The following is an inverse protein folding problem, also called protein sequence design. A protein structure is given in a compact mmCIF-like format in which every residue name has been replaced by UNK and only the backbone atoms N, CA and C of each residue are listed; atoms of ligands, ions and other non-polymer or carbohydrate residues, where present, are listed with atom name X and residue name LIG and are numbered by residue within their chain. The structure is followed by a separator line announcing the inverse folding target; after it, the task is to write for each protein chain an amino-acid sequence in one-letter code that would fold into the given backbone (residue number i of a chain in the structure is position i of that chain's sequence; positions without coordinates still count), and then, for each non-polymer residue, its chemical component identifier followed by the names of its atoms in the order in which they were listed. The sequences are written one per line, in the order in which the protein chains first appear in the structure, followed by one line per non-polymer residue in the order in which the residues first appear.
data_IF_980508157199
#
_entry.id   IF_980508157199
#
_cell.length_a   1.000
_cell.length_b   1.000
_cell.length_c   1.000
_cell.angle_alpha   90.00
_cell.angle_beta   90.00
_cell.angle_gamma   90.00
#
_symmetry.space_group_name_H-M   'P 1'
#
loop_
_entity.id
_entity.type
_entity.pdbx_description
1 polymer ?
#
# COMPACT_ATOMS: atom_id res chain seq x y z
N UNK A 1 -19.17 18.73 -19.89
CA UNK A 1 -17.86 19.37 -18.72
C UNK A 1 -16.85 18.30 -18.62
N UNK A 2 -15.70 18.68 -17.95
CA UNK A 2 -14.96 17.07 -17.39
C UNK A 2 -13.63 17.14 -17.43
N UNK A 3 -12.88 18.61 -17.54
CA UNK A 3 -11.52 18.86 -17.05
C UNK A 3 -11.86 18.50 -15.50
N UNK A 4 -11.19 17.52 -15.20
CA UNK A 4 -11.46 17.76 -13.54
C UNK A 4 -10.31 18.05 -13.21
N UNK A 5 -9.65 19.60 -12.16
CA UNK A 5 -8.14 19.70 -12.21
C UNK A 5 -8.23 19.60 -10.25
N UNK A 6 -6.87 18.80 -9.89
CA UNK A 6 -6.61 19.25 -8.68
C UNK A 6 -6.40 20.65 -8.14
N UNK A 7 -6.51 20.94 -6.83
CA UNK A 7 -6.19 22.59 -6.90
C UNK A 7 -5.54 22.27 -5.24
N UNK A 8 -4.51 23.13 -4.81
CA UNK A 8 -4.36 23.71 -4.03
C UNK A 8 -4.98 24.24 -3.23
N UNK A 9 -6.60 23.75 -2.22
CA UNK A 9 -7.23 24.40 -1.66
C UNK A 9 -6.98 25.36 -0.21
N UNK A 10 -5.58 25.18 0.04
CA UNK A 10 -5.12 26.32 1.02
C UNK A 10 -4.41 27.49 -0.16
N UNK A 11 -3.99 27.44 -1.40
CA UNK A 11 -3.73 28.91 -1.98
C UNK A 11 -5.17 28.86 -2.49
N UNK A 12 -6.13 28.47 -2.65
CA UNK A 12 -7.29 28.82 -3.32
C UNK A 12 -8.08 29.50 -1.93
N UNK A 13 -8.02 29.35 -1.00
CA UNK A 13 -8.50 29.54 0.27
C UNK A 13 -7.67 31.19 0.31
N UNK A 14 -6.31 31.13 0.48
CA UNK A 14 -5.86 32.57 0.56
C UNK A 14 -6.33 33.27 -0.37
N UNK A 15 -6.32 33.13 -1.45
CA UNK A 15 -6.17 33.77 -2.47
C UNK A 15 -7.89 34.52 -2.17
N UNK A 16 -9.42 33.86 -2.03
CA UNK A 16 -10.25 34.32 -1.66
C UNK A 16 -10.53 35.46 -0.28
N UNK A 17 -9.59 34.73 0.48
CA UNK A 17 -9.46 35.80 1.79
C UNK A 17 -8.89 37.10 1.69
N UNK A 18 -7.91 37.24 0.25
CA UNK A 18 -7.31 38.31 0.25
C UNK A 18 -8.60 39.26 -1.00
N UNK A 19 -9.56 38.88 -1.65
CA UNK A 19 -10.27 39.10 -2.23
C UNK A 19 -11.78 39.84 -1.36
N UNK A 20 -11.52 39.09 -0.59
CA UNK A 20 -12.77 39.14 0.49
C UNK A 20 -12.10 40.37 1.62
N UNK A 21 -11.06 40.42 1.98
CA UNK A 21 -10.52 41.82 2.39
C UNK A 21 -10.44 43.14 1.74
N UNK A 22 -10.43 42.69 0.62
CA UNK A 22 -10.24 43.96 -0.37
C UNK A 22 -12.21 44.60 -0.92
N UNK A 23 -12.88 43.37 -0.90
CA UNK A 23 -14.52 44.04 -0.78
C UNK A 23 -15.22 44.64 0.03
N UNK A 24 -15.74 45.46 -0.60
CA UNK A 24 -17.05 46.30 0.40
C UNK A 24 -17.96 45.26 1.16
N UNK A 25 -17.96 46.12 2.32
CA UNK A 25 -18.86 45.69 3.44
C UNK A 25 -20.56 45.65 3.32
N UNK A 26 -21.55 44.64 3.73
CA UNK A 26 -22.30 44.18 3.28
C UNK A 26 -22.53 44.59 1.91
N UNK A 27 -22.59 43.64 1.30
CA UNK A 27 -22.53 43.56 -0.54
C UNK A 27 -22.91 41.75 -0.62
N UNK A 28 -23.29 41.07 -1.89
CA UNK A 28 -23.44 40.47 -2.19
C UNK A 28 -22.26 39.74 -2.63
N UNK A 29 -21.39 40.34 -3.28
CA UNK A 29 -19.74 40.07 -3.30
C UNK A 29 -19.09 39.85 -2.08
N UNK A 30 -18.98 40.68 -1.13
CA UNK A 30 -19.04 40.07 0.16
C UNK A 30 -19.29 38.85 0.82
N UNK A 31 -20.71 38.34 0.79
CA UNK A 31 -21.28 36.94 0.30
C UNK A 31 -21.17 36.09 -0.09
N UNK A 32 -20.84 36.56 -1.21
CA UNK A 32 -20.04 35.18 -2.44
C UNK A 32 -18.70 34.47 -1.85
N UNK A 33 -18.01 35.26 -1.28
CA UNK A 33 -16.83 35.00 -1.07
C UNK A 33 -16.89 34.47 0.28
N UNK A 34 -17.74 34.48 1.19
CA UNK A 34 -17.68 33.80 2.49
C UNK A 34 -18.27 32.44 1.86
N UNK A 35 -19.63 32.39 0.88
CA UNK A 35 -19.73 30.82 0.72
C UNK A 35 -18.40 30.09 0.37
N UNK A 36 -18.29 31.13 -0.43
CA UNK A 36 -17.04 30.48 -0.98
C UNK A 36 -15.76 29.47 -0.26
N UNK A 37 -15.16 30.66 0.94
CA UNK A 37 -14.53 30.31 2.28
C UNK A 37 -15.07 28.34 2.49
N UNK A 38 -16.40 28.79 3.27
CA UNK A 38 -17.25 27.89 3.78
C UNK A 38 -17.15 26.74 2.97
N UNK A 39 -17.19 26.63 1.43
CA UNK A 39 -17.35 25.56 0.32
C UNK A 39 -15.87 25.22 0.66
N UNK A 40 -14.84 25.45 0.93
CA UNK A 40 -13.68 25.45 0.50
C UNK A 40 -12.87 25.02 2.21
N UNK A 41 -13.45 25.23 3.29
CA UNK A 41 -13.53 24.47 4.97
C UNK A 41 -14.05 22.93 4.74
N UNK A 42 -15.11 23.26 4.55
CA UNK A 42 -16.20 22.23 4.58
C UNK A 42 -15.81 21.18 3.35
N UNK A 43 -14.29 21.33 2.21
CA UNK A 43 -14.09 20.32 1.64
C UNK A 43 -12.89 19.32 2.57
N UNK A 44 -13.12 17.86 2.49
CA UNK A 44 -12.12 16.67 3.17
C UNK A 44 -10.96 17.50 2.59
N UNK A 45 -10.05 17.29 3.71
CA UNK A 45 -8.80 17.20 3.44
C UNK A 45 -7.96 16.25 2.94
N UNK A 46 -7.60 15.56 2.33
CA UNK A 46 -6.94 14.68 1.01
C UNK A 46 -5.44 14.70 1.22
N UNK A 47 -5.00 13.30 1.88
CA UNK A 47 -3.29 13.57 1.84
C UNK A 47 -2.87 12.80 0.37
N UNK A 48 -2.33 13.29 -0.54
CA UNK A 48 -1.68 12.89 -1.19
C UNK A 48 -1.30 11.34 -1.25
N UNK A 49 -0.52 10.92 -0.07
CA UNK A 49 0.10 9.65 -0.18
C UNK A 49 -0.47 8.82 0.53
N UNK A 50 -1.89 8.80 0.84
CA UNK A 50 -2.79 7.99 0.77
C UNK A 50 -4.08 7.77 0.18
N UNK A 51 -3.93 8.80 -0.83
CA UNK A 51 -5.33 8.95 -1.84
C UNK A 51 -5.39 7.71 -2.66
N UNK A 52 -4.16 6.75 -3.08
CA UNK A 52 -4.79 5.70 -3.26
C UNK A 52 -3.25 4.79 -2.95
N UNK A 53 -3.60 3.03 -3.08
CA UNK A 53 -2.46 2.87 -2.54
C UNK A 53 -1.49 2.81 -4.10
N UNK A 54 -0.32 3.63 -3.72
CA UNK A 54 0.77 3.06 -4.83
C UNK A 54 1.86 2.71 -4.32
N UNK A 55 2.17 1.79 -5.55
CA UNK A 55 2.86 0.41 -5.67
C UNK A 55 3.79 1.08 -4.79
N UNK A 56 4.84 0.44 -3.65
CA UNK A 56 5.71 1.07 -2.94
C UNK A 56 6.49 0.23 -3.53
N UNK A 57 8.62 0.64 -3.41
CA UNK A 57 9.69 0.07 -4.19
C UNK A 57 9.71 -0.95 -2.83
N UNK A 58 9.74 -2.14 -3.72
CA UNK A 58 10.00 -3.44 -2.17
C UNK A 58 11.37 -3.83 -1.88
N UNK A 59 12.63 -3.11 -2.48
CA UNK A 59 13.95 -2.84 -1.85
C UNK A 59 14.21 -1.78 -1.36
N UNK A 60 13.70 -0.72 -1.17
CA UNK A 60 13.56 0.62 -0.16
C UNK A 60 12.60 0.77 0.96
N UNK A 61 11.57 0.38 0.81
CA UNK A 61 10.29 0.33 1.85
C UNK A 61 9.57 -1.46 1.76
N UNK A 62 10.55 -2.45 2.06
CA UNK A 62 9.73 -3.58 2.13
C UNK A 62 8.95 -3.66 3.05
N UNK A 63 7.39 -4.31 2.77
CA UNK A 63 6.50 -4.57 3.57
C UNK A 63 6.87 -5.24 5.01
N UNK A 64 6.49 -5.10 6.09
CA UNK A 64 6.87 -5.92 7.34
C UNK A 64 6.75 -7.23 6.96
N UNK A 65 8.12 -8.03 7.53
CA UNK A 65 8.00 -9.78 7.88
C UNK A 65 6.97 -10.41 8.17
N UNK A 66 6.24 -11.45 7.20
CA UNK A 66 5.25 -12.27 7.16
C UNK A 66 3.75 -11.40 7.20
N UNK A 67 4.13 -10.25 6.32
CA UNK A 67 2.69 -9.80 6.18
C UNK A 67 2.47 -9.66 4.50
N UNK A 68 1.48 -10.52 4.75
CA UNK A 68 0.17 -10.69 3.24
C UNK A 68 0.11 -9.20 2.72
N UNK A 69 0.48 -9.41 1.29
CA UNK A 69 0.33 -8.25 0.55
C UNK A 69 0.19 -8.48 -0.96
N UNK A 70 -0.25 -7.53 -1.57
CA UNK A 70 -0.74 -7.51 -3.17
C UNK A 70 0.82 -7.18 -3.58
N UNK A 71 1.88 -7.69 -4.71
CA UNK A 71 2.68 -7.58 -5.39
C UNK A 71 2.54 -7.48 -6.35
N UNK A 72 3.01 -6.60 -7.46
CA UNK A 72 3.41 -6.50 -8.62
C UNK A 72 4.94 -6.91 -9.25
N UNK A 73 4.87 -8.16 -10.25
CA UNK A 73 5.41 -8.52 -10.89
C UNK A 73 6.09 -8.60 -12.46
N UNK A 74 6.91 -8.94 -12.55
CA UNK A 74 7.52 -8.91 -13.92
C UNK A 74 7.35 -10.34 -14.22
N UNK A 75 6.48 -10.34 -15.20
CA UNK A 75 6.37 -11.86 -15.89
C UNK A 75 7.48 -12.23 -17.07
N UNK A 76 7.52 -13.49 -17.53
CA UNK A 76 8.25 -13.53 -18.68
C UNK A 76 8.34 -13.39 -20.28
N UNK A 77 7.24 -12.88 -19.83
CA UNK A 77 6.82 -11.62 -21.90
C UNK A 77 6.81 -10.40 -21.67
N UNK A 78 7.67 -9.86 -20.10
CA UNK A 78 8.25 -8.78 -20.22
C UNK A 78 6.54 -8.24 -19.83
N UNK A 79 5.39 -8.89 -19.34
CA UNK A 79 4.20 -7.49 -18.74
C UNK A 79 4.43 -7.90 -17.55
N UNK A 80 3.38 -7.26 -16.59
CA UNK A 80 2.84 -7.05 -15.04
C UNK A 80 2.17 -8.24 -14.86
N UNK A 81 2.67 -8.66 -14.09
CA UNK A 81 1.33 -9.56 -13.07
C UNK A 81 1.30 -9.23 -11.92
N UNK A 82 -0.11 -9.28 -10.92
CA UNK A 82 -0.46 -9.26 -9.68
C UNK A 82 -0.60 -10.55 -8.92
N UNK A 83 -0.13 -10.72 -7.94
CA UNK A 83 -0.79 -12.02 -7.06
C UNK A 83 -0.31 -11.13 -5.87
N UNK A 84 -0.95 -12.16 -4.32
CA UNK A 84 -0.63 -11.85 -3.05
C UNK A 84 1.12 -12.79 -2.58
N UNK A 85 1.62 -11.78 -1.50
CA UNK A 85 2.60 -12.28 -1.34
C UNK A 85 3.22 -11.81 -0.23
N UNK A 86 4.10 -12.65 0.97
CA UNK A 86 4.66 -12.31 2.11
C UNK A 86 6.42 -11.44 1.76
N UNK A 87 6.55 -11.19 2.49
CA UNK A 87 8.39 -11.22 2.31
C UNK A 87 8.90 -11.45 3.43
N UNK A 88 10.20 -12.00 2.92
CA UNK A 88 11.19 -12.51 4.18
C UNK A 88 12.20 -12.30 4.04
N UNK A 89 13.05 -11.09 5.24
CA UNK A 89 14.22 -10.94 4.81
C UNK A 89 15.03 -12.08 5.77
N UNK A 90 15.21 -13.32 6.11
CA UNK A 90 16.11 -13.87 6.39
C UNK A 90 16.42 -14.22 8.03
N UNK A 91 15.63 -13.49 8.67
CA UNK A 91 15.43 -13.85 10.02
C UNK A 91 14.64 -14.10 11.04
N UNK A 92 12.97 -15.03 10.09
CA UNK A 92 12.46 -15.96 10.75
C UNK A 92 12.70 -17.24 10.86
N UNK A 93 12.23 -17.93 11.86
CA UNK A 93 12.29 -19.50 11.98
C UNK A 93 11.18 -20.26 12.12
N UNK A 94 11.03 -21.39 11.36
CA UNK A 94 10.14 -22.38 10.86
C UNK A 94 9.46 -22.46 12.55
N UNK A 95 9.75 -22.17 13.43
CA UNK A 95 8.74 -22.33 14.75
C UNK A 95 7.77 -21.42 15.06
N UNK A 96 8.69 -20.08 14.55
CA UNK A 96 8.29 -18.90 14.54
C UNK A 96 7.27 -18.22 14.07
N UNK A 97 7.47 -18.80 13.09
CA UNK A 97 6.75 -18.34 11.61
C UNK A 97 5.22 -18.35 11.91
N UNK A 98 4.22 -17.42 11.19
CA UNK A 98 2.86 -17.63 10.91
C UNK A 98 2.32 -17.81 9.71
N UNK A 99 3.22 -18.79 9.01
CA UNK A 99 2.84 -19.49 7.71
C UNK A 99 3.25 -20.92 8.14
N UNK A 100 2.10 -22.16 7.24
CA UNK A 100 2.80 -23.07 7.05
C UNK A 100 3.93 -23.37 6.02
N UNK A 101 4.66 -23.72 6.77
CA UNK A 101 5.90 -24.41 5.79
C UNK A 101 5.93 -25.82 5.46
N UNK A 102 6.17 -26.20 4.11
CA UNK A 102 6.62 -27.66 3.58
C UNK A 102 7.86 -27.93 3.24
N UNK A 103 8.63 -28.59 3.48
CA UNK A 103 9.43 -29.12 3.36
C UNK A 103 11.05 -28.54 3.34
N UNK A 104 10.75 -27.48 4.05
CA UNK A 104 11.70 -26.44 4.58
C UNK A 104 13.34 -27.02 5.02
N UNK A 105 13.11 -27.83 5.61
CA UNK A 105 14.36 -28.98 5.97
C UNK A 105 14.74 -29.19 4.52
N UNK A 106 14.66 -29.72 3.72
CA UNK A 106 15.03 -29.94 2.66
C UNK A 106 16.12 -28.95 1.49
N UNK A 107 15.53 -27.43 2.14
CA UNK A 107 16.00 -26.13 1.03
C UNK A 107 16.17 -24.74 1.74
N UNK A 108 15.87 -24.69 3.46
CA UNK A 108 16.29 -23.62 4.35
C UNK A 108 17.44 -24.06 4.81
N UNK A 109 17.74 -22.73 5.62
CA UNK A 109 19.25 -23.09 5.98
C UNK A 109 18.78 -23.50 8.03
N UNK A 110 19.81 -24.28 7.71
CA UNK A 110 19.60 -25.32 9.20
C UNK A 110 20.65 -24.24 10.06
N UNK A 111 20.03 -24.60 11.87
CA UNK A 111 21.00 -23.36 12.73
C UNK A 111 20.98 -24.46 13.86
N UNK A 112 21.96 -25.28 13.75
CA UNK A 112 22.44 -25.57 15.12
C UNK A 112 22.64 -24.95 16.44
N UNK A 113 22.32 -23.90 16.75
CA UNK A 113 22.33 -23.35 17.73
C UNK A 113 20.62 -23.54 18.63
N UNK A 114 19.78 -23.66 17.40
CA UNK A 114 18.48 -23.29 17.97
C UNK A 114 17.78 -24.39 17.70
N UNK A 115 18.49 -25.84 16.73
CA UNK A 115 17.95 -26.67 16.57
C UNK A 115 16.09 -26.55 15.50
N UNK A 116 16.38 -25.50 15.04
CA UNK A 116 15.75 -25.08 13.83
C UNK A 116 16.31 -24.58 12.65
N UNK A 117 15.62 -24.22 11.65
CA UNK A 117 15.35 -24.06 10.38
C UNK A 117 15.31 -22.43 9.95
N UNK A 118 15.80 -21.46 9.54
CA UNK A 118 15.61 -20.20 9.51
C UNK A 118 14.81 -19.93 7.66
N UNK A 119 14.16 -19.44 7.35
CA UNK A 119 13.32 -19.23 6.32
C UNK A 119 14.33 -18.40 5.14
N UNK A 120 14.48 -18.57 3.78
CA UNK A 120 14.80 -18.04 3.17
C UNK A 120 14.77 -16.44 2.94
N UNK A 121 15.38 -15.23 2.74
CA UNK A 121 15.13 -14.27 2.66
C UNK A 121 14.78 -14.61 1.14
N UNK A 122 13.46 -13.60 0.66
CA UNK A 122 12.35 -13.46 -0.29
C UNK A 122 11.20 -13.31 -0.26
N UNK A 123 10.55 -12.97 -1.75
CA UNK A 123 9.31 -13.61 -2.00
C UNK A 123 8.27 -14.90 -2.11
N UNK A 124 7.51 -14.82 -1.36
CA UNK A 124 7.03 -16.11 -1.18
C UNK A 124 5.35 -16.03 -1.21
N UNK A 125 4.72 -16.67 -2.03
CA UNK A 125 3.63 -16.58 -2.37
C UNK A 125 2.19 -17.50 -1.86
N UNK A 126 1.46 -16.93 -0.92
CA UNK A 126 0.13 -18.19 -0.43
C UNK A 126 -0.64 -18.12 -1.41
N UNK A 127 -0.84 -19.38 -2.47
CA UNK A 127 -1.94 -19.74 -3.07
C UNK A 127 -2.81 -20.60 -2.15
N UNK A 128 -3.81 -19.57 -2.27
CA UNK A 128 -5.21 -19.42 -1.69
C UNK A 128 -6.33 -21.25 -2.14
N UNK A 129 -6.10 -21.06 -3.83
CA UNK A 129 -6.52 -21.70 -4.54
C UNK A 129 -5.52 -22.97 -4.80
N UNK A 130 -4.50 -23.42 -4.15
CA UNK A 130 -4.00 -24.68 -4.64
C UNK A 130 -4.64 -26.05 -4.14
N UNK A 131 -3.87 -27.12 -4.24
CA UNK A 131 -4.47 -28.48 -4.47
C UNK A 131 -3.73 -28.43 -2.68
N UNK A 132 -3.90 -29.42 -1.64
CA UNK A 132 -3.54 -29.78 -0.49
C UNK A 132 -2.03 -29.81 -1.04
N UNK A 133 -1.44 -29.94 0.37
CA UNK A 133 0.00 -29.84 0.30
C UNK A 133 1.12 -29.63 -0.93
N UNK A 134 0.67 -28.12 -1.03
CA UNK A 134 1.44 -26.80 -1.83
C UNK A 134 0.99 -25.75 -1.10
N UNK A 135 2.17 -25.42 -0.24
CA UNK A 135 2.39 -24.08 0.13
C UNK A 135 3.26 -23.39 -0.01
N UNK A 136 3.30 -21.93 0.39
CA UNK A 136 4.20 -20.76 0.04
C UNK A 136 5.64 -20.95 -0.92
N UNK A 137 5.56 -21.05 -2.21
CA UNK A 137 6.16 -21.10 -3.19
C UNK A 137 7.27 -19.68 -3.31
N UNK A 138 8.29 -20.03 -3.69
CA UNK A 138 9.36 -18.93 -3.55
C UNK A 138 9.02 -18.29 -5.47
N UNK A 139 8.61 -16.74 -5.17
CA UNK A 139 8.50 -16.01 -6.07
C UNK A 139 9.89 -15.86 -6.67
N UNK A 140 9.85 -16.66 -7.89
CA UNK A 140 11.65 -16.38 -8.57
C UNK A 140 11.49 -15.24 -9.82
N UNK A 141 10.33 -14.43 -9.74
CA UNK A 141 10.49 -13.28 -10.49
C UNK A 141 10.44 -12.11 -9.92
N UNK A 142 11.29 -11.27 -10.53
CA UNK A 142 11.01 -9.72 -9.94
C UNK A 142 10.09 -9.18 -9.91
N UNK A 143 10.31 -9.05 -8.28
CA UNK A 143 9.40 -7.85 -7.63
C UNK A 143 9.21 -6.45 -7.72
N UNK A 144 8.45 -5.72 -8.27
CA UNK A 144 8.89 -3.81 -8.52
C UNK A 144 7.94 -3.46 -8.23
N UNK A 145 6.79 -3.56 -7.14
CA UNK A 145 5.74 -3.02 -6.51
C UNK A 145 4.90 -3.98 -5.50
N UNK A 146 4.78 -3.42 -4.07
CA UNK A 146 3.90 -3.70 -3.03
C UNK A 146 2.63 -3.02 -2.73
N UNK A 147 1.87 -3.28 -2.36
CA UNK A 147 0.57 -2.38 -1.67
C UNK A 147 -0.32 -3.39 -0.29
N UNK A 148 -0.21 -2.89 0.19
CA UNK A 148 -1.13 -3.57 1.62
C UNK A 148 -2.22 -4.07 0.97
N UNK A 149 -3.19 -5.24 1.49
CA UNK A 149 -4.33 -5.71 1.36
C UNK A 149 -5.05 -4.85 1.75
N UNK A 150 -6.69 -4.95 0.74
CA UNK A 150 -7.87 -3.95 1.19
C UNK A 150 -8.27 -4.23 2.54
N UNK A 151 -8.76 -3.18 3.44
CA UNK A 151 -9.26 -3.33 4.63
C UNK A 151 -10.24 -4.26 5.06
N UNK A 152 -9.91 -5.23 5.59
CA UNK A 152 -11.33 -6.11 5.88
C UNK A 152 -12.47 -5.47 6.31
N UNK A 153 -13.83 -5.44 5.22
CA UNK A 153 -14.83 -4.85 5.51
C UNK A 153 -15.38 -6.06 6.51
N UNK A 154 -15.31 -5.61 7.80
CA UNK A 154 -16.47 -6.22 8.77
C UNK A 154 -17.88 -5.69 8.20
N UNK A 155 -18.45 -5.71 7.44
CA UNK A 155 -19.92 -5.96 7.65
C UNK A 155 -20.69 -6.66 8.59
N UNK A 156 -20.82 -6.56 9.66
CA UNK A 156 -21.82 -7.01 10.63
C UNK A 156 -23.37 -7.00 10.27
#
# INVERSE_FOLDING_TARGET
MDEVRLIDANALHKRIEMNLRASNPFTIEECCYKDALNSVDDAPTIDPETLQPTWRNPETDPPKVETEVLILYRNDIDGYSITTAHYEDGSVFLQDSVWYWEDLPDWGTYDEERDDYKIPKGWWEYRHFNPDDVYNNKIDRPVVGWMPLPPEEITK
#
